data_IF_956453247663
#
_entry.id   IF_956453247663
#
_cell.length_a   1.000
_cell.length_b   1.000
_cell.length_c   1.000
_cell.angle_alpha   90.00
_cell.angle_beta   90.00
_cell.angle_gamma   90.00
#
_symmetry.space_group_name_H-M   'P 1'
#
loop_
_entity.id
_entity.type
_entity.pdbx_description
1 polymer ?
#
# COMPACT_ATOMS: atom_id res chain seq x y z
N UNK A 1 -26.53 3.79 -17.65
CA UNK A 1 -26.00 4.75 -16.12
C UNK A 1 -25.30 6.04 -16.79
N UNK A 2 -24.89 6.26 -17.05
CA UNK A 2 -24.13 7.46 -18.19
C UNK A 2 -25.36 8.22 -18.51
N UNK A 3 -26.21 7.82 -19.28
CA UNK A 3 -27.34 9.07 -20.04
C UNK A 3 -28.45 9.40 -18.95
N UNK A 4 -28.10 9.47 -17.49
CA UNK A 4 -28.74 9.54 -16.09
C UNK A 4 -28.11 9.96 -15.17
N UNK A 5 -27.29 9.94 -14.92
CA UNK A 5 -26.44 10.62 -14.20
C UNK A 5 -24.87 10.30 -14.12
N UNK A 6 -24.61 11.02 -15.14
CA UNK A 6 -23.07 11.21 -15.52
C UNK A 6 -22.24 11.13 -14.77
N UNK A 7 -22.59 12.01 -13.46
CA UNK A 7 -21.11 12.11 -12.54
C UNK A 7 -20.76 10.96 -11.63
N UNK A 8 -21.26 10.14 -11.59
CA UNK A 8 -21.33 8.84 -10.73
C UNK A 8 -20.59 7.26 -11.47
N UNK A 9 -19.28 7.38 -10.80
CA UNK A 9 -18.69 6.17 -10.74
C UNK A 9 -18.81 4.77 -10.31
N UNK A 10 -18.49 3.78 -11.02
CA UNK A 10 -18.69 2.58 -10.40
C UNK A 10 -17.22 2.16 -10.28
N UNK A 11 -16.78 1.48 -9.40
CA UNK A 11 -15.58 0.95 -8.68
C UNK A 11 -16.40 -0.50 -8.24
N UNK A 12 -15.41 -1.69 -9.14
CA UNK A 12 -15.44 -2.74 -8.72
C UNK A 12 -14.56 -3.57 -7.58
N UNK A 13 -15.15 -4.08 -6.57
CA UNK A 13 -14.48 -4.86 -5.65
C UNK A 13 -14.58 -6.40 -5.77
N UNK A 14 -13.72 -6.72 -6.52
CA UNK A 14 -13.20 -8.00 -7.12
C UNK A 14 -12.11 -8.20 -6.61
N UNK A 15 -11.76 -9.16 -5.43
CA UNK A 15 -11.02 -9.82 -4.71
C UNK A 15 -10.57 -11.04 -5.48
N UNK A 16 -9.80 -11.13 -6.76
CA UNK A 16 -9.54 -11.92 -8.03
C UNK A 16 -8.47 -11.98 -8.18
N UNK A 17 -7.62 -13.03 -8.90
CA UNK A 17 -6.30 -12.90 -9.65
C UNK A 17 -6.67 -11.61 -10.46
N UNK A 18 -4.87 -11.28 -10.75
CA UNK A 18 -4.92 -9.90 -11.38
C UNK A 18 -5.47 -9.59 -12.79
N UNK A 19 -5.49 -10.45 -13.72
CA UNK A 19 -5.60 -10.06 -15.36
C UNK A 19 -7.03 -10.08 -14.97
N UNK A 20 -8.02 -11.96 -14.22
CA UNK A 20 -9.30 -11.13 -13.71
C UNK A 20 -10.11 -10.00 -13.26
N UNK A 21 -9.52 -9.17 -12.41
CA UNK A 21 -9.56 -7.84 -12.00
C UNK A 21 -9.22 -6.47 -12.71
N UNK A 22 -8.72 -6.77 -13.66
CA UNK A 22 -8.82 -5.81 -14.31
C UNK A 22 -9.38 -5.77 -15.40
N UNK A 23 -10.26 -7.22 -16.09
CA UNK A 23 -11.04 -6.81 -17.28
C UNK A 23 -12.14 -6.26 -16.62
N UNK A 24 -12.71 -6.12 -15.34
CA UNK A 24 -14.03 -5.63 -15.07
C UNK A 24 -13.42 -3.70 -15.41
N UNK A 25 -12.71 -3.53 -16.13
CA UNK A 25 -12.33 -2.58 -16.81
C UNK A 25 -13.36 -2.34 -18.28
N UNK A 26 -13.83 -2.92 -19.01
CA UNK A 26 -14.48 -3.90 -20.17
C UNK A 26 -13.59 -3.30 -21.20
N UNK A 27 -13.93 -3.25 -22.54
CA UNK A 27 -13.15 -2.90 -23.90
C UNK A 27 -13.62 -1.32 -24.04
N UNK A 28 -15.10 -1.25 -23.64
CA UNK A 28 -15.54 -0.13 -24.73
C UNK A 28 -16.51 0.80 -23.81
N UNK A 29 -15.60 1.76 -23.02
CA UNK A 29 -16.76 1.98 -21.33
C UNK A 29 -18.08 1.53 -20.86
N UNK A 30 -17.99 0.05 -21.73
CA UNK A 30 -19.26 -0.33 -21.07
C UNK A 30 -19.50 -0.88 -19.68
N UNK A 31 -18.17 -1.15 -18.99
CA UNK A 31 -18.01 -1.07 -17.67
C UNK A 31 -17.45 -0.53 -16.62
N UNK A 32 -16.62 -1.03 -15.53
CA UNK A 32 -16.04 0.24 -14.45
C UNK A 32 -15.04 1.10 -14.80
N UNK A 33 -14.84 2.12 -14.11
CA UNK A 33 -14.24 3.45 -14.03
C UNK A 33 -13.10 3.11 -13.10
N UNK A 34 -13.37 2.67 -12.24
CA UNK A 34 -12.39 2.22 -10.96
C UNK A 34 -12.28 1.13 -10.82
N UNK A 35 -11.10 0.63 -10.64
CA UNK A 35 -11.00 -1.38 -10.19
C UNK A 35 -10.37 -1.15 -8.81
N UNK A 36 -10.64 -2.08 -7.84
CA UNK A 36 -9.95 -1.81 -6.36
C UNK A 36 -8.17 -2.58 -6.98
N UNK A 37 -7.64 -2.34 -6.20
CA UNK A 37 -6.11 -2.83 -7.11
C UNK A 37 -5.89 -3.81 -5.82
N UNK A 38 -6.10 -4.94 -5.75
CA UNK A 38 -6.01 -5.92 -4.71
C UNK A 38 -4.59 -6.75 -4.88
N UNK A 39 -3.38 -6.35 -5.82
CA UNK A 39 -2.07 -7.11 -6.14
C UNK A 39 -1.56 -6.09 -5.48
N UNK A 40 -1.87 -4.14 -5.54
CA UNK A 40 -0.92 -4.18 -4.16
C UNK A 40 -0.66 -4.23 -3.11
N UNK A 41 -1.35 -4.63 -2.01
CA UNK A 41 -1.36 -5.05 -0.55
C UNK A 41 -0.35 -6.56 -0.74
N UNK A 42 -0.77 -7.41 -1.19
CA UNK A 42 0.31 -8.76 -0.90
C UNK A 42 1.63 -8.18 -1.55
N UNK A 43 2.06 -7.61 -2.53
CA UNK A 43 3.33 -7.56 -3.45
C UNK A 43 4.19 -6.03 -2.44
N UNK A 44 3.40 -5.92 -2.08
CA UNK A 44 3.71 -4.66 -1.18
C UNK A 44 4.07 -5.39 0.71
N UNK A 45 3.77 -6.30 1.08
CA UNK A 45 4.16 -6.80 2.17
C UNK A 45 5.14 -7.83 1.78
N UNK A 46 5.32 -8.32 0.46
CA UNK A 46 6.69 -9.28 0.34
C UNK A 46 7.49 -8.49 -0.44
N UNK A 47 6.79 -7.41 -0.75
CA UNK A 47 8.39 -6.27 -0.69
C UNK A 47 9.09 -5.78 -0.23
N UNK A 48 8.35 -5.91 1.39
CA UNK A 48 8.87 -5.02 2.89
C UNK A 48 9.79 -6.55 3.47
N UNK A 49 8.83 -7.58 3.45
CA UNK A 49 9.62 -8.59 3.88
C UNK A 49 11.00 -9.15 3.28
N UNK A 50 11.04 -9.31 2.40
CA UNK A 50 12.01 -9.54 1.27
C UNK A 50 13.35 -8.59 1.36
N UNK A 51 13.17 -7.72 1.40
CA UNK A 51 13.78 -6.35 1.01
C UNK A 51 14.09 -6.24 -0.50
N UNK A 52 13.19 -6.47 -1.25
CA UNK A 52 13.09 -6.10 -2.59
C UNK A 52 11.84 -5.40 -3.03
N UNK A 53 12.55 -4.15 -4.06
CA UNK A 53 11.06 -3.73 -4.45
C UNK A 53 10.60 -4.61 -6.47
N UNK A 54 11.57 -5.36 -6.28
CA UNK A 54 11.73 -5.91 -7.90
C UNK A 54 10.06 -6.55 -8.29
N UNK A 55 9.71 -7.20 -7.70
CA UNK A 55 8.60 -8.19 -7.84
C UNK A 55 7.19 -7.07 -8.02
N UNK A 56 7.35 -5.98 -7.13
CA UNK A 56 5.98 -4.32 -6.65
C UNK A 56 6.57 -4.00 -8.36
N UNK A 57 7.84 -3.48 -8.22
CA UNK A 57 8.13 -2.72 -10.16
C UNK A 57 7.65 -3.31 -11.39
N UNK A 58 7.71 -4.93 -11.27
CA UNK A 58 7.72 -5.67 -12.77
C UNK A 58 5.96 -5.28 -12.40
N UNK A 59 5.39 -5.77 -11.53
CA UNK A 59 3.80 -5.52 -11.67
C UNK A 59 3.45 -4.06 -11.49
N UNK A 60 4.25 -2.81 -10.79
CA UNK A 60 3.69 -1.69 -11.12
C UNK A 60 3.81 -0.75 -12.63
N UNK A 61 5.31 -1.53 -13.52
CA UNK A 61 5.46 -1.48 -14.71
C UNK A 61 4.53 -2.25 -15.47
N UNK A 62 3.65 -2.91 -15.29
CA UNK A 62 2.62 -3.51 -16.14
C UNK A 62 1.29 -2.93 -16.24
N UNK A 63 1.08 -1.95 -15.02
CA UNK A 63 -0.14 -1.26 -14.96
C UNK A 63 -0.83 -0.20 -15.83
N UNK A 64 -1.62 -0.42 -16.71
CA UNK A 64 -2.42 0.48 -17.88
C UNK A 64 -3.38 0.45 -17.78
N UNK A 65 -3.81 1.88 -17.93
CA UNK A 65 -5.43 2.31 -17.95
C UNK A 65 -5.67 2.10 -19.45
N UNK A 66 -7.06 1.01 -19.62
CA UNK A 66 -7.91 0.91 -21.24
C UNK A 66 -7.75 2.51 -21.95
N UNK A 67 -8.13 3.12 -21.34
CA UNK A 67 -9.04 4.59 -21.65
C UNK A 67 -9.03 4.94 -20.63
N UNK A 68 -8.86 6.90 -21.27
CA UNK A 68 -9.26 8.09 -20.24
C UNK A 68 -10.45 7.99 -19.18
N UNK A 69 -9.76 8.26 -18.02
CA UNK A 69 -11.22 8.19 -17.17
C UNK A 69 -11.48 7.01 -15.96
N UNK A 70 -10.50 5.87 -16.63
CA UNK A 70 -10.21 4.90 -15.58
C UNK A 70 -9.30 5.13 -14.64
N UNK A 71 -9.26 4.43 -13.37
CA UNK A 71 -8.71 4.46 -12.47
C UNK A 71 -8.42 3.50 -11.61
N UNK A 72 -6.82 3.13 -11.26
CA UNK A 72 -6.98 2.05 -10.19
C UNK A 72 -7.31 2.44 -9.04
N UNK A 73 -7.87 1.94 -7.77
CA UNK A 73 -7.95 2.03 -5.91
C UNK A 73 -7.28 1.75 -5.70
N UNK A 74 -5.88 2.38 -5.32
CA UNK A 74 -4.77 2.08 -4.82
C UNK A 74 -4.92 2.00 -3.03
N UNK A 75 -5.12 0.60 -2.13
CA UNK A 75 -5.40 0.12 -1.28
C UNK A 75 -4.22 -0.19 -0.32
N UNK A 76 -4.08 -0.15 0.57
CA UNK A 76 -2.89 -1.10 1.33
C UNK A 76 -3.28 -1.82 2.08
N UNK A 77 -4.61 -1.37 3.28
CA UNK A 77 -5.99 -2.55 3.50
C UNK A 77 -6.97 -2.43 3.50
N UNK A 78 -8.26 -3.43 3.77
CA UNK A 78 -9.52 -2.96 3.71
C UNK A 78 -10.16 -3.28 5.17
N UNK A 79 -11.67 -3.06 5.09
CA UNK A 79 -11.87 -3.78 6.05
C UNK A 79 -11.88 -5.06 6.40
N UNK A 80 -11.83 -6.02 5.19
CA UNK A 80 -11.89 -7.34 5.26
C UNK A 80 -10.67 -7.99 5.52
N UNK A 81 -9.46 -7.36 4.96
CA UNK A 81 -8.20 -7.73 5.80
C UNK A 81 -7.18 -7.43 4.32
N UNK A 82 -6.43 -7.72 4.11
CA UNK A 82 -5.34 -8.04 3.27
C UNK A 82 -5.56 -8.88 2.73
N UNK A 83 -6.21 -8.99 1.02
CA UNK A 83 -6.56 -10.25 0.57
C UNK A 83 -5.34 -11.02 -0.76
N UNK A 84 -4.89 -12.10 -0.30
CA UNK A 84 -3.77 -12.51 -1.01
C UNK A 84 -4.12 -13.02 -2.98
N UNK A 85 -5.52 -12.83 -3.19
CA UNK A 85 -5.73 -13.79 -4.48
C UNK A 85 -5.64 -12.60 -5.32
N UNK A 86 -5.17 -11.18 -5.10
CA UNK A 86 -4.67 -10.19 -6.41
C UNK A 86 -2.91 -10.61 -6.54
N UNK A 87 -2.11 -11.35 -5.84
CA UNK A 87 -0.70 -11.65 -5.96
C UNK A 87 -1.22 -13.42 -6.53
N UNK A 88 -1.53 -13.79 -6.80
CA UNK A 88 -1.52 -15.09 -7.69
C UNK A 88 -1.08 -15.25 -9.05
N UNK A 89 -1.36 -14.11 -9.60
CA UNK A 89 -1.01 -14.24 -10.95
C UNK A 89 1.30 -13.69 -10.62
N UNK A 90 1.39 -13.20 -9.56
CA UNK A 90 2.91 -13.12 -9.37
C UNK A 90 2.95 -13.69 -8.24
N UNK A 91 3.29 -14.37 -7.91
CA UNK A 91 3.54 -15.24 -6.56
C UNK A 91 3.02 -16.75 -6.66
N UNK A 92 3.87 -17.59 -6.14
CA UNK A 92 3.61 -19.17 -5.70
C UNK A 92 3.14 -19.92 -4.92
N UNK A 93 2.10 -20.61 -4.89
CA UNK A 93 1.47 -21.24 -3.62
C UNK A 93 2.13 -20.83 -1.89
N UNK A 94 3.42 -21.54 -2.42
CA UNK A 94 4.80 -21.38 -1.51
C UNK A 94 4.66 -20.00 -1.19
N UNK A 95 4.82 -19.29 -2.17
CA UNK A 95 5.40 -17.48 -1.68
C UNK A 95 4.09 -16.82 -0.67
N UNK A 96 2.58 -16.99 -1.35
CA UNK A 96 1.47 -17.12 -0.50
C UNK A 96 1.18 -17.76 1.00
N UNK A 97 1.97 -18.99 0.69
CA UNK A 97 1.95 -19.34 2.19
C UNK A 97 3.20 -18.76 3.14
N UNK A 98 3.68 -18.60 2.76
CA UNK A 98 4.99 -17.47 3.38
C UNK A 98 4.74 -16.27 3.76
N UNK A 99 3.69 -15.74 3.61
CA UNK A 99 2.95 -14.46 3.66
C UNK A 99 2.10 -14.71 5.26
N UNK A 100 0.78 -16.21 4.52
CA UNK A 100 0.36 -16.26 5.86
C UNK A 100 0.80 -16.84 7.13
N UNK A 101 2.54 -17.46 7.10
CA UNK A 101 2.73 -17.97 8.32
C UNK A 101 3.78 -16.64 8.83
N UNK A 102 3.94 -15.51 7.99
CA UNK A 102 4.86 -13.92 8.62
C UNK A 102 3.82 -13.59 9.14
N UNK A 103 2.61 -13.22 8.68
CA UNK A 103 1.24 -12.80 9.33
C UNK A 103 1.06 -13.82 10.67
N UNK A 104 0.73 -14.84 11.17
CA UNK A 104 0.51 -15.70 12.32
C UNK A 104 1.82 -15.53 13.12
N UNK A 105 3.18 -15.17 12.65
CA UNK A 105 4.20 -14.82 13.21
C UNK A 105 4.04 -13.41 14.00
N UNK A 106 3.57 -12.55 13.31
CA UNK A 106 3.29 -11.44 13.86
C UNK A 106 1.82 -10.96 14.75
N UNK A 107 1.17 -12.29 15.19
CA UNK A 107 0.08 -12.10 15.90
C UNK A 107 -1.21 -11.97 15.56
N UNK A 108 -0.97 -11.76 13.78
CA UNK A 108 -2.53 -11.94 12.84
C UNK A 108 -2.92 -13.29 12.72
N UNK A 109 -4.13 -13.48 11.83
CA UNK A 109 -5.49 -14.43 11.66
C UNK A 109 -5.28 -14.84 10.25
N UNK A 110 -5.28 -16.18 10.03
CA UNK A 110 -5.52 -16.00 8.07
C UNK A 110 -7.03 -17.28 7.96
N UNK A 111 -7.48 -16.56 7.34
CA UNK A 111 -8.67 -17.08 6.49
C UNK A 111 -8.60 -17.67 5.51
N UNK A 112 -8.95 -18.92 4.95
CA UNK A 112 -8.38 -20.28 4.22
C UNK A 112 -9.73 -20.40 3.48
N UNK A 113 -9.42 -20.86 1.66
CA UNK A 113 -10.41 -21.12 1.46
C UNK A 113 -10.23 -22.69 0.72
N UNK A 114 -11.39 -23.26 0.73
CA UNK A 114 -11.16 -24.15 0.48
C UNK A 114 -11.17 -24.75 -1.40
N UNK A 115 -10.50 -25.63 -1.59
CA UNK A 115 -10.24 -25.58 -3.37
C UNK A 115 -11.20 -27.43 -3.21
N UNK A 116 -11.59 -27.40 -4.64
CA UNK A 116 -12.60 -28.74 -5.09
C UNK A 116 -11.71 -29.61 -5.19
N UNK A 117 -10.42 -30.13 -4.50
CA UNK A 117 -10.11 -31.38 -4.03
C UNK A 117 -9.41 -31.58 -2.55
N UNK A 118 -10.22 -29.91 -1.64
CA UNK A 118 -10.38 -30.48 0.02
C UNK A 118 -9.07 -29.76 0.34
N UNK A 119 -8.20 -29.09 -0.79
CA UNK A 119 -6.81 -28.85 0.45
C UNK A 119 -7.69 -26.86 0.56
N UNK A 120 -6.26 -26.42 1.26
CA UNK A 120 -6.75 -25.41 1.68
C UNK A 120 -5.54 -24.44 0.76
N UNK A 121 -6.25 -22.97 0.62
CA UNK A 121 -4.87 -21.89 0.32
C UNK A 121 -5.31 -20.56 1.01
N UNK A 122 -4.23 -19.79 1.67
CA UNK A 122 -4.41 -18.64 2.11
C UNK A 122 -5.93 -17.68 1.40
N UNK A 123 -6.21 -16.83 1.57
CA UNK A 123 -7.73 -16.00 1.42
C UNK A 123 -7.22 -14.16 1.74
N UNK A 124 -7.20 -15.13 2.79
CA UNK A 124 -7.29 -13.37 3.66
C UNK A 124 -6.10 -13.36 4.70
N UNK A 125 -5.33 -12.44 4.98
CA UNK A 125 -5.08 -11.86 6.65
C UNK A 125 -5.33 -10.85 7.07
N UNK A 126 -6.00 -11.59 8.39
CA UNK A 126 -6.76 -10.09 9.13
C UNK A 126 -5.92 -10.27 10.05
N UNK A 127 -4.90 -8.86 9.82
CA UNK A 127 -4.09 -8.23 10.47
C UNK A 127 -4.12 -6.91 10.28
N UNK A 128 -3.72 -5.71 11.04
CA UNK A 128 -3.96 -4.45 10.72
C UNK A 128 -2.12 -4.07 9.86
N UNK A 129 -2.46 -3.15 8.56
CA UNK A 129 -1.51 -2.99 7.67
C UNK A 129 -0.09 -2.50 8.60
N UNK A 130 0.02 -1.96 9.47
CA UNK A 130 0.77 -1.58 10.95
C UNK A 130 1.55 -2.60 11.17
N UNK A 131 0.67 -3.49 11.72
CA UNK A 131 1.26 -5.04 12.87
C UNK A 131 1.72 -5.95 11.67
N UNK A 132 0.85 -6.01 10.24
CA UNK A 132 1.80 -6.90 9.22
C UNK A 132 3.20 -6.58 8.83
N UNK A 133 3.75 -4.81 8.77
CA UNK A 133 4.85 -4.46 8.67
C UNK A 133 5.64 -4.59 10.15
N UNK A 134 5.27 -4.76 11.20
CA UNK A 134 5.77 -4.00 12.21
C UNK A 134 6.75 -5.95 12.81
N UNK A 135 8.11 -6.52 12.49
CA UNK A 135 8.88 -7.34 13.48
C UNK A 135 8.37 -8.05 14.33
N UNK A 136 8.20 -9.42 14.69
CA UNK A 136 8.19 -9.43 16.43
C UNK A 136 8.86 -9.12 16.98
N UNK A 137 8.59 -8.57 18.22
CA UNK A 137 9.63 -7.76 19.02
C UNK A 137 10.23 -6.41 18.69
N UNK A 138 10.03 -5.89 17.96
CA UNK A 138 9.94 -4.64 17.49
C UNK A 138 9.01 -3.44 17.98
N UNK A 139 9.72 -2.75 18.68
CA UNK A 139 9.03 -1.70 19.70
C UNK A 139 7.79 -0.97 18.18
N UNK A 140 6.82 -0.75 18.58
CA UNK A 140 6.11 -0.05 17.37
C UNK A 140 5.89 1.34 17.51
N UNK A 141 6.59 2.18 18.50
CA UNK A 141 6.63 3.36 18.76
C UNK A 141 8.26 3.84 18.30
N UNK A 142 8.96 2.80 17.69
CA UNK A 142 10.19 3.09 17.08
C UNK A 142 10.03 3.49 16.09
N UNK A 143 11.14 4.78 15.56
CA UNK A 143 11.60 5.69 14.41
C UNK A 143 11.41 4.88 13.12
N UNK A 144 12.04 3.52 13.39
CA UNK A 144 12.01 2.16 11.84
C UNK A 144 10.94 1.81 11.67
N UNK A 145 10.18 1.35 12.68
CA UNK A 145 8.94 1.00 12.76
C UNK A 145 8.07 2.11 11.74
N UNK A 146 8.13 3.44 12.54
CA UNK A 146 6.96 4.78 11.35
C UNK A 146 7.77 4.46 10.27
N UNK A 147 8.96 4.77 10.01
CA UNK A 147 9.37 4.85 8.27
C UNK A 147 9.02 3.73 7.72
N UNK A 148 9.53 2.32 7.91
CA UNK A 148 8.76 1.66 7.56
C UNK A 148 7.67 1.64 7.05
N UNK A 149 6.66 1.71 8.08
CA UNK A 149 5.14 2.21 7.56
C UNK A 149 4.98 3.25 7.01
N UNK A 150 5.30 4.13 7.28
CA UNK A 150 4.92 5.84 6.27
C UNK A 150 5.52 5.61 4.81
N UNK A 151 6.63 4.62 4.99
CA UNK A 151 6.85 4.25 3.50
C UNK A 151 6.33 3.68 2.13
N UNK A 152 5.47 2.33 3.13
CA UNK A 152 4.67 1.54 2.41
C UNK A 152 3.70 1.77 2.10
N UNK A 153 3.13 2.92 3.08
CA UNK A 153 1.84 3.60 2.91
C UNK A 153 2.09 4.80 1.85
N UNK A 154 3.51 5.32 1.41
CA UNK A 154 3.46 6.26 0.75
C UNK A 154 3.78 5.68 -0.69
N UNK A 155 4.08 4.54 -0.90
CA UNK A 155 3.81 3.64 -2.34
C UNK A 155 2.20 4.19 -2.57
N UNK A 156 1.27 3.83 -2.08
CA UNK A 156 -0.08 4.02 -2.42
C UNK A 156 -0.37 5.31 -3.23
N UNK A 157 -0.05 5.98 -2.25
CA UNK A 157 0.01 7.62 -2.61
C UNK A 157 0.96 7.93 -3.77
N UNK A 158 2.00 6.84 -4.30
CA UNK A 158 2.50 7.88 -5.70
C UNK A 158 2.02 7.12 -6.69
N UNK A 159 1.11 5.80 -6.79
CA UNK A 159 1.03 4.68 -8.17
C UNK A 159 0.01 5.62 -8.37
N UNK A 160 -0.43 5.71 -9.92
CA UNK A 160 -1.01 6.05 -10.29
C UNK A 160 -2.55 5.23 -10.39
N UNK A 161 -3.58 6.29 -10.36
CA UNK A 161 -4.94 5.95 -9.66
C UNK A 161 -5.46 6.64 -8.49
N UNK A 162 -6.32 6.63 -8.32
CA UNK A 162 -7.05 6.99 -6.55
C UNK A 162 -6.44 6.32 -5.22
N UNK A 163 -5.90 6.94 -3.88
CA UNK A 163 -5.49 6.26 -2.85
C UNK A 163 -6.58 6.00 -2.11
N UNK A 164 -6.91 4.84 -1.84
CA UNK A 164 -8.09 4.72 -0.61
C UNK A 164 -7.31 4.01 0.74
N UNK A 165 -7.66 4.92 1.46
CA UNK A 165 -7.39 5.17 2.84
C UNK A 165 -7.81 4.81 4.07
N UNK A 166 -7.53 3.09 4.20
CA UNK A 166 -8.64 2.65 5.28
C UNK A 166 -8.08 3.48 6.41
N UNK A 167 -9.19 3.47 7.49
CA UNK A 167 -9.15 4.62 8.75
C UNK A 167 -8.09 4.12 9.85
N UNK A 168 -7.95 3.24 10.18
CA UNK A 168 -7.27 2.67 10.84
C UNK A 168 -5.43 2.69 10.00
N UNK A 169 -5.14 3.16 9.12
CA UNK A 169 -4.32 3.26 8.19
C UNK A 169 -3.41 4.57 9.29
N UNK A 170 -4.75 5.93 8.89
CA UNK A 170 -4.16 7.06 9.31
C UNK A 170 -3.65 7.60 10.78
N UNK A 171 -3.92 6.07 11.55
CA UNK A 171 -3.50 6.19 12.98
C UNK A 171 -2.56 4.96 13.18
N UNK A 172 -1.89 4.24 12.56
CA UNK A 172 -1.33 3.48 12.55
C UNK A 172 -1.64 2.59 13.41
N UNK A 173 -2.99 1.44 13.95
CA UNK A 173 -3.77 1.19 14.86
C UNK A 173 -3.02 -0.54 14.60
N UNK A 174 -3.58 -0.98 16.11
CA UNK A 174 -2.41 -1.95 15.95
C UNK A 174 -3.64 -3.00 15.71
N UNK A 175 -3.67 -3.92 15.65
CA UNK A 175 -4.72 -4.96 15.52
C UNK A 175 -5.32 -5.50 17.37
N UNK A 176 -6.72 -5.05 16.75
CA UNK A 176 -7.66 -5.92 18.23
C UNK A 176 -7.48 -7.25 18.89
N UNK A 177 -6.65 -7.74 19.00
CA UNK A 177 -7.09 -9.01 19.66
C UNK A 177 -7.87 -9.54 20.86
N UNK A 178 -8.15 -8.00 21.65
CA UNK A 178 -9.10 -8.07 22.59
C UNK A 178 -10.84 -8.08 22.28
N UNK A 179 -10.27 -7.57 21.16
CA UNK A 179 -11.70 -8.05 20.40
C UNK A 179 -12.23 -9.42 19.73
N UNK A 180 -11.32 -10.52 19.97
CA UNK A 180 -11.21 -11.97 19.53
C UNK A 180 -11.87 -12.74 21.14
N UNK A 181 -11.78 -12.03 22.36
CA UNK A 181 -12.02 -12.62 23.58
C UNK A 181 -13.15 -13.09 23.74
N UNK A 182 -13.46 -14.57 24.16
CA UNK A 182 -15.04 -14.97 23.44
C UNK A 182 -15.37 -15.40 22.11
N UNK A 183 -14.39 -15.35 21.28
CA UNK A 183 -14.92 -15.62 19.89
C UNK A 183 -14.26 -17.01 20.04
N UNK A 184 -14.60 -17.89 18.31
CA UNK A 184 -14.23 -18.48 18.04
C UNK A 184 -13.32 -18.20 17.15
N UNK A 185 -12.10 -17.94 17.16
CA UNK A 185 -11.25 -17.81 15.90
C UNK A 185 -11.09 -18.44 14.75
N UNK A 186 -11.61 -19.50 14.76
CA UNK A 186 -11.73 -20.79 13.53
C UNK A 186 -12.76 -19.82 12.68
N UNK A 187 -13.82 -19.64 12.81
CA UNK A 187 -14.72 -18.82 12.40
C UNK A 187 -13.95 -17.64 11.11
N UNK A 188 -14.08 -17.16 10.11
CA UNK A 188 -13.59 -16.00 9.40
C UNK A 188 -13.86 -14.79 9.45
N UNK A 189 -15.47 -14.60 10.16
CA UNK A 189 -15.75 -13.36 10.39
C UNK A 189 -15.33 -12.71 11.73
N UNK A 190 -15.13 -14.42 12.78
CA UNK A 190 -14.36 -13.64 13.84
C UNK A 190 -13.24 -12.94 13.70
N UNK A 191 -12.36 -13.66 12.76
CA UNK A 191 -11.02 -13.10 12.40
C UNK A 191 -11.38 -11.71 11.74
N UNK A 192 -11.72 -11.05 11.19
CA UNK A 192 -11.83 -9.98 10.90
C UNK A 192 -11.84 -8.69 12.02
N UNK A 193 -12.58 -9.16 13.08
CA UNK A 193 -12.34 -8.06 13.94
C UNK A 193 -10.94 -7.50 14.60
N UNK A 194 -10.16 -8.50 14.10
CA UNK A 194 -8.63 -7.80 14.86
C UNK A 194 -8.26 -6.27 13.98
N UNK A 195 -8.89 -6.14 12.66
CA UNK A 195 -8.12 -5.03 12.14
C UNK A 195 -9.71 -4.27 11.64
N UNK A 196 -11.00 -4.00 12.27
CA UNK A 196 -11.32 -3.17 12.42
C UNK A 196 -12.55 -2.99 14.22
N UNK A 197 -11.68 -2.55 14.26
CA UNK A 197 -11.08 -1.73 16.00
C UNK A 197 -12.53 -0.88 15.67
N UNK A 198 -13.09 -0.99 15.99
CA UNK A 198 -14.86 0.17 16.75
C UNK A 198 -13.68 1.44 17.85
N UNK A 199 -13.09 2.48 17.16
CA UNK A 199 -12.57 3.80 17.59
C UNK A 199 -13.68 4.99 18.23
N UNK A 200 -13.68 5.04 19.65
CA UNK A 200 -14.43 6.19 20.22
C UNK A 200 -13.85 7.83 19.79
N UNK A 201 -14.69 8.47 20.15
CA UNK A 201 -13.68 10.00 19.50
C UNK A 201 -13.14 9.86 20.72
N UNK A 202 -12.85 9.90 21.88
CA UNK A 202 -12.18 9.36 22.85
C UNK A 202 -10.98 9.09 22.94
N UNK A 203 -10.85 7.98 22.31
CA UNK A 203 -9.67 6.68 22.06
C UNK A 203 -8.71 7.74 20.81
N UNK A 204 -9.40 8.81 20.03
CA UNK A 204 -8.72 9.14 18.93
C UNK A 204 -8.40 10.31 19.16
N UNK A 205 -9.42 11.54 20.22
CA UNK A 205 -8.63 12.14 20.84
C UNK A 205 -7.03 11.93 21.57
N UNK A 206 -7.01 11.04 22.41
CA UNK A 206 -5.84 10.72 23.48
C UNK A 206 -4.99 10.49 22.54
N UNK A 207 -4.92 9.50 21.49
CA UNK A 207 -4.10 9.05 20.43
C UNK A 207 -3.51 10.28 19.39
N UNK A 208 -4.10 11.16 19.67
CA UNK A 208 -3.65 12.62 19.01
C UNK A 208 -3.18 13.60 19.83
N UNK A 209 -3.56 13.43 21.18
CA UNK A 209 -2.42 14.32 22.28
C UNK A 209 -1.51 13.81 22.36
N UNK A 210 -1.16 12.76 22.24
CA UNK A 210 -0.01 11.64 23.04
C UNK A 210 1.17 12.42 20.88
N UNK A 211 1.66 13.63 21.34
CA UNK A 211 3.00 13.77 20.72
C UNK A 211 3.91 12.83 20.37
N UNK A 212 4.73 12.37 21.29
CA UNK A 212 5.29 11.39 20.99
C UNK A 212 4.80 9.82 20.53
N UNK A 213 3.46 9.22 20.28
CA UNK A 213 3.22 8.04 20.32
C UNK A 213 2.79 8.07 18.70
N UNK A 214 3.01 6.81 18.70
CA UNK A 214 2.60 6.31 17.25
C UNK A 214 1.90 6.58 16.19
N UNK A 215 0.84 6.69 16.68
CA UNK A 215 -0.61 7.10 16.42
C UNK A 215 -0.48 8.84 16.06
N UNK A 216 -0.29 9.44 16.47
CA UNK A 216 0.35 10.87 16.50
C UNK A 216 0.96 11.44 15.42
N UNK A 217 2.15 10.13 15.30
CA UNK A 217 3.54 10.01 14.46
C UNK A 217 2.97 10.08 13.25
N UNK A 218 2.13 9.09 13.07
CA UNK A 218 1.70 8.30 12.13
C UNK A 218 0.97 9.25 10.95
N UNK A 219 -0.36 9.69 11.95
CA UNK A 219 -1.49 10.49 11.30
C UNK A 219 -0.67 12.24 11.28
N UNK A 220 0.32 13.22 11.72
CA UNK A 220 0.97 13.90 11.31
C UNK A 220 1.68 13.81 9.56
N UNK A 221 2.37 12.78 10.09
CA UNK A 221 3.07 11.92 8.53
C UNK A 221 2.26 11.68 7.35
N UNK A 222 0.89 11.20 7.72
CA UNK A 222 0.16 11.00 6.44
C UNK A 222 -0.58 12.38 6.15
N UNK A 223 -0.94 13.20 7.35
CA UNK A 223 -1.98 14.91 6.93
C UNK A 223 -0.68 15.48 6.02
N UNK A 224 0.27 15.50 6.34
CA UNK A 224 1.59 16.28 5.93
C UNK A 224 1.74 15.37 4.22
N UNK A 225 1.75 14.72 3.78
CA UNK A 225 1.92 13.81 2.64
C UNK A 225 0.78 13.97 1.63
N UNK A 226 -0.35 13.77 2.34
CA UNK A 226 -1.95 14.25 1.27
C UNK A 226 -2.07 15.75 0.97
N UNK A 227 -1.55 16.90 2.18
CA UNK A 227 -1.61 18.18 1.51
C UNK A 227 -0.26 17.77 -0.01
N UNK A 228 0.85 17.43 0.41
CA UNK A 228 1.95 17.71 -0.88
C UNK A 228 1.40 17.07 -2.02
N UNK A 229 0.44 16.27 -1.86
CA UNK A 229 -0.26 15.12 -3.00
C UNK A 229 -1.08 15.46 -3.53
N UNK A 230 -2.16 16.44 -2.87
CA UNK A 230 -2.95 16.85 -3.46
C UNK A 230 -2.36 18.51 -4.28
N UNK A 231 -1.41 19.35 -3.87
CA UNK A 231 -0.92 20.69 -4.41
C UNK A 231 0.09 20.30 -5.60
N UNK A 232 0.02 18.42 -6.18
CA UNK A 232 1.08 18.45 -7.04
C UNK A 232 0.59 17.22 -8.18
N UNK A 233 -0.08 18.25 -9.14
CA UNK A 233 -0.57 18.13 -10.59
C UNK A 233 -0.11 16.28 -10.78
N UNK A 234 1.15 16.30 -10.83
CA UNK A 234 1.71 14.86 -11.64
C UNK A 234 1.09 13.97 -10.81
N UNK A 235 0.24 13.88 -9.84
CA UNK A 235 -0.07 12.54 -8.73
C UNK A 235 -1.48 12.25 -9.45
N UNK A 236 -2.04 13.66 -10.12
CA UNK A 236 -3.60 12.83 -10.75
C UNK A 236 -3.82 11.69 -11.29
N UNK A 237 -4.93 11.02 -11.11
CA UNK A 237 -4.89 9.58 -11.27
C UNK A 237 -5.11 9.15 -13.25
N UNK A 238 -5.26 10.08 -13.97
CA UNK A 238 -5.09 9.92 -15.36
C UNK A 238 -3.29 10.35 -15.89
N UNK A 239 -2.82 11.26 -15.15
CA UNK A 239 -1.29 11.24 -15.24
C UNK A 239 -0.33 10.00 -15.58
N UNK A 240 0.63 10.49 -16.38
CA UNK A 240 1.43 8.86 -16.68
C UNK A 240 2.69 8.28 -15.68
N UNK A 241 2.38 7.58 -15.81
CA UNK A 241 3.28 6.57 -14.77
C UNK A 241 4.40 5.53 -15.81
N UNK A 242 5.72 6.38 -15.12
CA UNK A 242 6.85 4.98 -15.36
C UNK A 242 7.76 4.08 -14.41
N UNK A 243 8.21 3.20 -14.08
CA UNK A 243 8.73 2.22 -13.38
C UNK A 243 10.10 2.65 -13.60
N UNK A 244 10.57 3.01 -12.98
CA UNK A 244 12.15 2.78 -13.58
C UNK A 244 13.28 2.22 -12.73
N UNK A 245 13.91 1.49 -13.31
CA UNK A 245 15.10 0.24 -12.87
C UNK A 245 16.21 0.70 -12.12
N UNK A 246 15.83 0.84 -11.05
CA UNK A 246 17.44 2.00 -10.33
C UNK A 246 18.14 1.09 -9.31
N UNK A 247 17.29 -0.12 -8.63
CA UNK A 247 17.81 -1.10 -7.72
C UNK A 247 16.85 -1.91 -7.10
N UNK A 248 16.98 -3.25 -7.11
CA UNK A 248 16.25 -3.86 -6.78
C UNK A 248 15.35 -3.76 -5.10
N UNK A 249 16.03 -2.73 -4.53
CA UNK A 249 15.24 -2.74 -2.83
C UNK A 249 14.34 -1.32 -3.17
N UNK A 250 14.47 -0.37 -4.43
CA UNK A 250 13.56 0.47 -4.18
C UNK A 250 12.83 0.94 -5.40
N UNK A 251 11.41 0.82 -5.23
CA UNK A 251 10.41 1.12 -6.12
C UNK A 251 10.74 2.39 -6.05
N UNK A 252 11.14 2.70 -7.83
CA UNK A 252 10.92 4.13 -8.23
C UNK A 252 10.46 4.42 -9.30
N UNK A 253 9.18 5.36 -9.59
CA UNK A 253 8.52 5.60 -10.08
C UNK A 253 8.53 7.10 -10.56
N UNK A 254 8.37 7.14 -12.16
CA UNK A 254 8.10 8.32 -12.59
C UNK A 254 6.55 8.85 -12.68
N UNK A 255 6.41 10.00 -11.97
CA UNK A 255 4.78 10.08 -12.35
C UNK A 255 5.18 11.58 -13.10
N UNK A 256 3.97 11.73 -14.19
CA UNK A 256 3.80 12.90 -15.34
C UNK A 256 5.21 12.96 -16.03
N UNK A 257 5.85 14.03 -16.09
CA UNK A 257 7.46 14.15 -16.59
C UNK A 257 8.49 14.81 -15.56
N UNK A 258 8.19 15.30 -14.88
CA UNK A 258 8.64 15.62 -13.68
C UNK A 258 8.95 15.59 -12.04
N UNK A 259 8.31 14.32 -11.96
CA UNK A 259 8.35 13.79 -10.69
C UNK A 259 8.02 12.53 -10.62
N UNK A 260 9.36 12.50 -9.21
CA UNK A 260 10.41 10.99 -8.88
C UNK A 260 9.99 10.62 -7.83
N UNK A 261 9.40 9.49 -7.39
CA UNK A 261 8.90 8.58 -6.38
C UNK A 261 9.82 8.18 -5.94
N UNK A 262 10.99 7.66 -5.12
CA UNK A 262 11.69 6.52 -4.47
C UNK A 262 11.27 6.10 -3.24
N UNK A 263 10.88 4.89 -3.04
CA UNK A 263 10.91 3.93 -1.69
C UNK A 263 11.67 3.33 -1.62
N UNK A 264 12.54 3.23 -0.66
CA UNK A 264 13.56 1.92 -0.25
C UNK A 264 12.61 1.08 0.73
N UNK A 265 12.60 -0.14 0.25
CA UNK A 265 11.56 -1.34 0.65
C UNK A 265 12.63 -2.17 1.52
N UNK A 266 14.11 -1.88 2.05
CA UNK A 266 14.78 -2.77 2.62
C UNK A 266 15.52 -2.33 4.10
N UNK A 267 15.72 -2.62 4.75
CA UNK A 267 16.53 -2.48 5.90
C UNK A 267 18.40 -1.94 5.33
N UNK A 268 18.13 -1.97 4.41
CA UNK A 268 19.66 -1.02 4.35
C UNK A 268 19.84 0.81 3.65
N UNK A 269 20.60 0.63 3.60
CA UNK A 269 21.11 2.54 3.32
C UNK A 269 21.95 1.50 1.70
N UNK A 270 20.43 2.56 0.27
CA UNK A 270 21.24 2.34 -1.04
C UNK A 270 21.05 3.55 -1.36
N UNK A 271 22.40 3.51 -2.85
CA UNK A 271 22.63 4.62 -3.45
C UNK A 271 22.10 4.26 -5.09
N UNK A 272 21.30 5.13 -5.26
CA UNK A 272 20.66 4.86 -7.07
C UNK A 272 21.33 5.97 -7.67
N UNK A 273 21.47 5.50 -8.98
CA UNK A 273 22.07 6.47 -10.24
C UNK A 273 20.32 7.64 -9.85
N UNK A 274 21.14 9.39 -10.27
CA UNK A 274 19.92 10.17 -10.31
C UNK A 274 18.60 10.26 -11.52
N UNK A 275 17.52 9.95 -10.71
CA UNK A 275 16.57 10.13 -12.01
C UNK A 275 16.15 10.64 -12.76
N UNK A 276 17.32 11.95 -12.79
CA UNK A 276 17.06 13.30 -13.92
C UNK A 276 18.03 14.20 -13.83
N UNK A 277 18.09 14.72 -15.15
CA UNK A 277 19.33 15.62 -14.74
C UNK A 277 18.52 17.04 -14.25
N UNK A 278 19.33 18.10 -14.01
CA UNK A 278 19.07 19.01 -13.41
C UNK A 278 18.43 19.28 -11.95
N UNK A 279 18.37 20.32 -11.13
CA UNK A 279 17.98 20.42 -9.98
C UNK A 279 16.71 19.56 -9.62
N UNK A 280 16.86 18.95 -8.60
CA UNK A 280 16.07 17.96 -7.93
C UNK A 280 15.47 18.78 -6.50
N UNK A 281 14.18 18.72 -6.22
CA UNK A 281 13.61 19.56 -4.66
C UNK A 281 13.02 17.81 -4.45
N UNK A 282 12.97 17.87 -3.02
CA UNK A 282 12.34 16.72 -2.49
C UNK A 282 11.08 17.55 -1.74
N UNK A 283 9.82 17.08 -2.46
CA UNK A 283 8.87 17.62 -2.23
C UNK A 283 8.25 17.57 -0.26
N UNK A 284 8.72 16.35 -0.20
CA UNK A 284 8.63 15.94 1.46
C UNK A 284 9.21 16.64 2.29
N UNK A 285 10.30 16.95 1.88
CA UNK A 285 11.35 17.63 3.18
C UNK A 285 11.42 19.13 3.02
N UNK A 286 11.07 19.46 1.76
CA UNK A 286 11.75 20.95 1.06
C UNK A 286 13.02 21.17 0.62
N UNK A 287 13.34 20.23 0.46
CA UNK A 287 15.12 20.17 0.50
C UNK A 287 15.79 20.09 -1.12
N UNK A 288 16.18 21.10 -1.41
CA UNK A 288 17.02 20.43 -2.84
C UNK A 288 18.42 19.68 -2.43
N UNK A 289 18.27 18.65 -3.09
CA UNK A 289 19.43 17.45 -3.57
C UNK A 289 20.54 18.22 -4.10
N UNK A 290 21.51 17.57 -3.87
CA UNK A 290 23.00 18.02 -4.32
C UNK A 290 23.11 17.04 -5.62
N UNK A 291 24.55 17.60 -6.55
CA UNK A 291 24.09 16.97 -7.69
C UNK A 291 24.85 15.73 -7.45
N UNK A 292 24.42 14.76 -8.12
CA UNK A 292 24.93 13.22 -8.20
C UNK A 292 23.72 12.24 -7.84
N UNK A 293 24.71 10.86 -7.33
CA UNK A 293 23.43 10.26 -7.03
C UNK A 293 23.03 10.40 -5.74
N UNK A 294 21.69 9.69 -5.68
CA UNK A 294 20.59 9.58 -4.32
C UNK A 294 20.99 8.60 -3.63
N UNK A 295 21.29 9.10 -2.21
CA UNK A 295 21.28 7.97 -1.07
C UNK A 295 19.68 8.08 -0.52
N UNK A 296 19.57 6.82 -0.44
CA UNK A 296 18.14 6.51 0.71
C UNK A 296 18.41 5.62 1.98
N UNK A 297 18.55 6.05 2.87
CA UNK A 297 18.32 5.12 3.91
C UNK A 297 17.79 4.17 3.85
N UNK A 298 17.67 3.42 5.35
CA UNK A 298 16.85 2.31 5.49
C UNK A 298 15.12 2.64 5.54
N UNK A 299 14.86 1.77 4.74
CA UNK A 299 13.39 2.13 4.59
C UNK A 299 13.07 3.91 3.94
N UNK A 300 13.50 4.67 3.66
CA UNK A 300 13.85 5.77 3.40
C UNK A 300 12.84 6.29 2.01
N UNK A 301 12.41 7.22 1.66
CA UNK A 301 11.57 7.48 0.60
C UNK A 301 11.59 8.96 0.42
N UNK A 302 11.60 9.49 -1.03
CA UNK A 302 11.99 10.81 -1.45
C UNK A 302 10.75 11.03 -2.47
N UNK A 303 10.38 12.11 -2.83
CA UNK A 303 9.29 12.06 -3.82
C UNK A 303 10.22 13.69 -4.57
N UNK A 304 11.01 13.23 -5.72
CA UNK A 304 11.83 14.48 -6.02
C UNK A 304 11.45 15.07 -7.67
N UNK A 305 11.04 16.12 -7.39
CA UNK A 305 10.59 17.21 -8.32
C UNK A 305 11.50 18.07 -8.84
N UNK A 306 11.77 17.90 -10.36
CA UNK A 306 12.46 18.61 -11.35
C UNK A 306 11.90 20.06 -11.57
N UNK A 307 13.17 20.91 -11.60
CA UNK A 307 12.66 22.27 -11.78
C UNK A 307 12.95 22.43 -13.52
#
# INVERSE_FOLDING_TARGET
FDAVAPDVLLVTETNVPHAENISYFGADHDEAQMVYNFSLPPLLLDGVYTGSAKRLSDWAASLDLPRPGCAFFNITATHDGIGVRGAQDYMTPQEIDGLAEKTLARGGLVSYRQLSDGSQTPYELNITFFDALLPPGEDPDSDTAITRYMTAQSVALALRGVPGIYFHNLLGSRSDHAALEGKDATQTEFKRVTNRKRLTLAEIEATLADVSGRGRRVFDAYCRRLKVWRETPEFAPDSPQTVLALDDRVLAIRRGETLYCLHNLSGDSVTVERPAAGALNDILSGDTLPDGPVRLGPWAMAWLKAE
#
